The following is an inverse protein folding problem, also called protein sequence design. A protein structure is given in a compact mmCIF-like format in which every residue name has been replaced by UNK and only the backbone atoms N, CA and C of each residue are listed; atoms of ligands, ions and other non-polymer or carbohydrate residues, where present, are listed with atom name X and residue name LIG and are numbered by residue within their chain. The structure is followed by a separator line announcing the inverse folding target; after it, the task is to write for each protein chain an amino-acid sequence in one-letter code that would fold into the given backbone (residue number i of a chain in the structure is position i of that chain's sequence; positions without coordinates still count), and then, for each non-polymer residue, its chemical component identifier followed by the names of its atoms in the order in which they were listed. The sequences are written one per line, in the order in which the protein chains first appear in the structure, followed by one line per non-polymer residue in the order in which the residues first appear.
data_IF_638322781005
#
_entry.id   IF_638322781005
#
_cell.length_a   1.000
_cell.length_b   1.000
_cell.length_c   1.000
_cell.angle_alpha   90.00
_cell.angle_beta   90.00
_cell.angle_gamma   90.00
#
_symmetry.space_group_name_H-M   'P 1'
#
loop_
_entity.id
_entity.type
_entity.pdbx_description
1 polymer ?
#
# COMPACT_ATOMS: atom_id res chain seq x y z
N UNK A 1 6.09 -10.41 -15.72
CA UNK A 1 6.85 -9.88 -14.94
C UNK A 1 7.79 -8.83 -14.85
N UNK A 2 8.05 -8.91 -16.43
CA UNK A 2 9.23 -7.35 -16.68
C UNK A 2 8.93 -6.00 -16.35
N UNK A 3 7.24 -5.69 -16.51
CA UNK A 3 6.96 -4.64 -16.38
C UNK A 3 7.25 -3.19 -15.18
N UNK A 4 7.05 -4.44 -13.86
CA UNK A 4 7.22 -3.87 -12.77
C UNK A 4 8.36 -3.44 -12.06
N UNK A 5 9.29 -4.23 -12.60
CA UNK A 5 10.28 -3.91 -12.71
C UNK A 5 11.01 -2.70 -13.26
N UNK A 6 10.17 -2.00 -14.39
CA UNK A 6 10.77 -0.89 -15.31
C UNK A 6 10.41 0.17 -13.84
N UNK A 7 8.89 0.45 -13.68
CA UNK A 7 9.15 1.33 -13.00
C UNK A 7 9.61 1.49 -11.56
N UNK A 8 10.03 0.38 -11.03
CA UNK A 8 11.08 0.80 -9.68
C UNK A 8 12.33 1.11 -10.37
N UNK A 9 12.89 0.76 -11.60
CA UNK A 9 13.97 1.01 -12.24
C UNK A 9 14.18 2.78 -12.14
N UNK A 10 12.85 3.41 -12.28
CA UNK A 10 12.96 4.89 -12.23
C UNK A 10 13.70 5.33 -11.16
N UNK A 11 13.61 4.80 -10.17
CA UNK A 11 14.12 5.15 -8.72
C UNK A 11 15.42 4.76 -8.34
N UNK A 12 15.91 4.09 -9.32
CA UNK A 12 17.23 3.73 -9.24
C UNK A 12 18.42 4.28 -9.27
N UNK A 13 18.66 5.70 -9.32
CA UNK A 13 19.72 6.60 -9.56
C UNK A 13 19.59 7.61 -8.59
N UNK A 14 18.59 8.08 -8.03
CA UNK A 14 18.54 9.36 -7.33
C UNK A 14 18.76 9.37 -6.27
N UNK A 15 19.52 10.32 -5.66
CA UNK A 15 20.07 10.30 -4.47
C UNK A 15 18.56 10.88 -3.50
N UNK A 16 18.76 10.11 -2.04
CA UNK A 16 18.12 10.56 -1.42
C UNK A 16 18.21 12.03 -0.87
N UNK A 17 17.47 12.76 -0.58
CA UNK A 17 17.22 14.09 0.29
C UNK A 17 18.37 13.75 1.95
N UNK A 18 18.97 14.80 1.77
CA UNK A 18 20.22 15.14 2.95
C UNK A 18 19.46 14.37 4.26
N UNK A 19 18.13 14.98 4.37
CA UNK A 19 17.63 14.69 5.85
C UNK A 19 17.16 13.33 5.77
N UNK A 20 16.79 12.52 4.74
CA UNK A 20 16.53 11.18 4.67
C UNK A 20 17.85 10.79 5.00
N UNK A 21 18.81 10.99 3.98
CA UNK A 21 20.47 10.82 4.62
C UNK A 21 20.93 10.42 5.85
N UNK A 22 20.71 11.87 6.74
CA UNK A 22 21.13 11.91 7.71
C UNK A 22 20.36 11.07 9.14
N UNK A 23 18.74 11.52 8.92
CA UNK A 23 17.63 11.06 9.88
C UNK A 23 17.27 9.36 9.76
N UNK A 24 18.08 9.11 10.19
CA UNK A 24 17.91 7.58 11.02
C UNK A 24 16.25 7.26 10.84
N UNK A 25 15.34 7.76 11.46
CA UNK A 25 13.90 7.94 11.89
C UNK A 25 13.13 8.00 10.38
N UNK A 26 13.33 8.81 9.74
CA UNK A 26 13.33 9.08 7.91
C UNK A 26 13.10 8.26 7.50
N UNK A 27 14.53 7.87 7.40
CA UNK A 27 14.58 6.82 7.00
C UNK A 27 14.17 5.20 7.08
N UNK A 28 13.64 4.98 7.99
CA UNK A 28 12.80 4.25 8.36
C UNK A 28 11.08 4.07 8.18
N UNK A 29 11.17 4.99 8.34
CA UNK A 29 9.31 5.84 7.71
C UNK A 29 9.23 5.45 5.98
N UNK A 30 10.56 6.25 5.76
CA UNK A 30 10.07 5.83 3.84
C UNK A 30 10.35 4.56 3.67
N UNK A 31 11.02 3.78 3.93
CA UNK A 31 11.35 2.11 3.61
C UNK A 31 9.74 1.43 4.29
N UNK A 32 9.30 1.94 5.59
CA UNK A 32 8.06 1.07 5.93
C UNK A 32 7.06 1.51 5.19
N UNK A 33 6.74 3.20 4.59
CA UNK A 33 5.86 3.42 3.72
C UNK A 33 5.86 2.53 2.56
N UNK A 34 7.40 2.87 1.71
CA UNK A 34 6.88 1.51 0.65
C UNK A 34 6.53 0.47 0.45
N UNK A 35 7.05 0.28 1.61
CA UNK A 35 6.51 -1.76 1.89
C UNK A 35 5.24 -1.90 1.91
N UNK A 36 4.05 -0.96 2.07
CA UNK A 36 2.97 -0.52 2.20
C UNK A 36 2.31 -0.38 0.68
N UNK A 37 3.40 0.46 0.29
CA UNK A 37 2.26 0.80 -1.24
C UNK A 37 2.97 -0.58 -2.36
N UNK A 38 4.08 -0.54 -1.96
CA UNK A 38 4.09 -1.46 -3.22
C UNK A 38 3.51 -2.52 -3.57
N UNK A 39 2.62 -3.69 -2.38
CA UNK A 39 1.75 -4.94 -3.17
C UNK A 39 0.10 -3.72 -3.63
N UNK A 40 0.04 -2.63 -3.14
CA UNK A 40 -1.12 -2.02 -3.98
C UNK A 40 -0.79 -1.44 -5.24
N UNK A 41 0.31 -1.16 -5.28
CA UNK A 41 1.06 -0.64 -6.82
C UNK A 41 1.26 -2.22 -7.93
N UNK A 42 1.31 -2.69 -7.31
CA UNK A 42 1.87 -4.17 -7.54
C UNK A 42 0.05 -4.85 -8.07
N UNK A 43 -0.64 -4.75 -7.51
CA UNK A 43 -2.40 -4.95 -7.81
C UNK A 43 -2.98 -4.39 -8.60
N UNK A 44 -2.65 -2.93 -9.06
CA UNK A 44 -2.83 -2.17 -9.89
C UNK A 44 -2.51 -2.53 -10.93
N UNK A 45 -1.14 -2.80 -11.38
CA UNK A 45 -0.46 -3.28 -12.55
C UNK A 45 -0.99 -5.15 -12.78
N UNK A 46 -1.14 -5.60 -12.05
CA UNK A 46 -1.94 -6.98 -11.99
C UNK A 46 -3.19 -6.59 -12.56
N UNK A 47 -4.00 -6.39 -12.45
CA UNK A 47 -5.05 -5.75 -13.00
C UNK A 47 -5.35 -5.36 -14.54
N UNK A 48 -4.18 -3.97 -14.37
CA UNK A 48 -4.32 -3.71 -16.01
C UNK A 48 -3.63 -4.93 -17.18
N UNK A 49 -2.75 -5.95 -16.36
CA UNK A 49 -2.58 -6.97 -17.22
C UNK A 49 -3.23 -8.15 -17.54
N UNK A 50 -3.98 -8.29 -16.56
CA UNK A 50 -5.35 -9.23 -16.76
C UNK A 50 -6.53 -8.84 -17.60
N UNK A 51 -6.73 -7.55 -17.76
CA UNK A 51 -8.10 -6.89 -18.73
C UNK A 51 -9.02 -6.77 -17.58
N UNK A 52 -8.39 -6.88 -15.94
CA UNK A 52 -9.60 -6.82 -14.65
C UNK A 52 -10.33 -5.55 -14.66
N UNK A 53 -11.10 -5.39 -14.50
CA UNK A 53 -11.93 -3.98 -14.00
C UNK A 53 -11.60 -3.69 -12.69
N UNK A 54 -10.61 -3.03 -12.18
CA UNK A 54 -10.64 -2.41 -11.03
C UNK A 54 -11.90 -2.14 -10.23
N UNK A 55 -13.32 -1.68 -10.51
CA UNK A 55 -13.84 -0.90 -9.89
C UNK A 55 -14.57 -2.53 -10.12
N UNK A 56 -15.46 -2.48 -9.22
CA UNK A 56 -16.96 -2.58 -8.83
C UNK A 56 -18.36 -2.10 -8.33
N UNK A 57 -19.17 -2.73 -7.59
CA UNK A 57 -20.47 -1.74 -7.87
C UNK A 57 -20.11 -1.29 -6.86
N UNK A 58 -19.57 -1.73 -5.46
CA UNK A 58 -19.49 -0.72 -4.72
C UNK A 58 -17.67 -0.57 -4.25
N UNK A 59 -16.95 0.64 -4.73
CA UNK A 59 -15.96 0.14 -3.94
C UNK A 59 -15.25 1.43 -3.16
N UNK A 60 -16.55 2.68 -2.59
CA UNK A 60 -16.29 3.35 -1.47
C UNK A 60 -15.94 2.52 0.02
N UNK A 61 -15.69 3.35 0.53
CA UNK A 61 -15.07 3.18 2.09
C UNK A 61 -14.01 2.08 2.61
N UNK A 62 -14.27 1.75 3.94
CA UNK A 62 -13.10 1.11 4.59
C UNK A 62 -12.83 -0.13 3.94
N UNK A 63 -11.38 -0.82 3.76
CA UNK A 63 -11.25 -2.28 2.98
C UNK A 63 -11.22 -2.95 4.38
N UNK A 64 -12.06 -4.55 4.39
CA UNK A 64 -11.83 -5.45 5.21
C UNK A 64 -10.95 -5.98 5.44
N UNK A 65 -10.78 -7.30 5.87
CA UNK A 65 -10.62 -8.50 5.71
C UNK A 65 -10.82 -9.49 5.10
N UNK A 66 -12.19 -9.56 6.04
CA UNK A 66 -13.00 -10.27 6.03
C UNK A 66 -13.97 -10.13 4.27
N UNK A 67 -14.25 -11.52 4.67
CA UNK A 67 -15.43 -11.28 2.77
C UNK A 67 -16.13 -11.01 2.80
N UNK A 68 -16.91 -9.87 1.92
CA UNK A 68 -18.21 -9.27 1.99
C UNK A 68 -18.95 -9.85 1.25
N UNK A 69 -20.29 -10.10 2.15
CA UNK A 69 -21.67 -10.65 1.66
C UNK A 69 -22.30 -10.05 0.13
N UNK A 70 -21.75 -8.69 -0.36
CA UNK A 70 -21.81 -8.29 -1.74
C UNK A 70 -20.39 -8.19 -2.37
N UNK A 71 -20.72 -8.58 -3.82
CA UNK A 71 -19.37 -8.15 -4.95
C UNK A 71 -18.81 -6.90 -4.77
N UNK A 72 -17.46 -6.63 -4.08
CA UNK A 72 -16.78 -5.45 -4.72
C UNK A 72 -15.93 -5.77 -5.56
N UNK A 73 -14.99 -4.60 -6.09
CA UNK A 73 -14.53 -4.58 -7.08
C UNK A 73 -13.16 -5.77 -7.36
N UNK A 74 -12.70 -6.04 -8.20
CA UNK A 74 -11.55 -6.91 -7.92
C UNK A 74 -10.33 -6.79 -7.58
N UNK A 75 -9.76 -4.88 -7.75
CA UNK A 75 -9.13 -4.40 -7.17
C UNK A 75 -8.89 -4.98 -5.55
N UNK A 76 -10.42 -4.53 -4.71
CA UNK A 76 -10.18 -4.89 -3.42
C UNK A 76 -10.26 -6.07 -2.79
N UNK A 77 -10.58 -7.01 -3.67
CA UNK A 77 -10.95 -8.74 -3.52
C UNK A 77 -9.17 -8.94 -3.51
N UNK A 78 -8.84 -8.78 -4.67
CA UNK A 78 -6.88 -9.13 -4.96
C UNK A 78 -6.40 -8.80 -3.44
N UNK A 79 -6.22 -7.50 -2.83
CA UNK A 79 -5.92 -6.51 -1.84
C UNK A 79 -6.67 -7.52 -0.76
N UNK A 80 -7.22 -8.20 -0.18
CA UNK A 80 -7.66 -8.93 0.42
C UNK A 80 -6.85 -10.43 0.74
N UNK A 81 -7.21 -10.94 -0.70
CA UNK A 81 -6.09 -12.38 -0.69
C UNK A 81 -4.63 -12.57 -1.01
N UNK A 82 -4.13 -10.88 -1.27
CA UNK A 82 -2.73 -10.65 -0.75
C UNK A 82 -2.35 -10.77 0.72
N UNK A 83 -3.31 -9.99 1.49
CA UNK A 83 -3.03 -9.83 2.79
C UNK A 83 -3.49 -10.91 3.73
N UNK A 84 -4.56 -11.56 3.21
CA UNK A 84 -5.33 -12.98 3.73
C UNK A 84 -3.42 -14.14 3.15
N UNK A 85 -2.94 -14.13 2.49
CA UNK A 85 -2.07 -15.07 1.79
C UNK A 85 -0.78 -14.83 2.62
N UNK A 86 -0.60 -13.94 3.23
CA UNK A 86 0.64 -13.69 4.15
C UNK A 86 1.36 -12.44 3.98
N UNK A 87 1.10 -11.57 3.22
CA UNK A 87 1.39 -9.92 3.11
C UNK A 87 1.03 -9.11 4.68
N UNK A 88 2.06 -9.53 5.26
CA UNK A 88 1.80 -9.00 6.43
C UNK A 88 1.83 -7.14 6.67
N UNK A 89 2.82 -6.71 5.90
CA UNK A 89 2.78 -5.16 5.76
C UNK A 89 1.30 -4.76 5.16
N UNK A 90 0.70 -5.20 3.94
CA UNK A 90 -0.33 -4.78 3.33
C UNK A 90 -1.43 -5.16 4.55
N UNK A 91 -1.35 -6.09 5.65
CA UNK A 91 -3.00 -6.71 6.13
C UNK A 91 -2.48 -5.77 7.52
N UNK A 92 -1.44 -5.72 8.15
CA UNK A 92 -1.37 -4.89 9.05
C UNK A 92 -1.85 -3.15 8.72
N UNK A 93 -1.57 -2.91 7.85
CA UNK A 93 -1.95 -1.72 6.75
C UNK A 93 -3.62 -1.37 6.87
N UNK A 94 -4.14 -2.57 6.27
CA UNK A 94 -5.67 -2.41 6.44
C UNK A 94 -6.19 -2.55 7.57
N UNK A 95 -5.50 -3.00 8.75
CA UNK A 95 -6.42 -2.94 10.28
C UNK A 95 -6.55 -1.59 10.51
N UNK A 96 -5.31 -1.26 10.36
CA UNK A 96 -4.68 0.14 11.20
C UNK A 96 -4.73 1.51 10.93
N UNK A 97 -5.35 1.08 9.08
CA UNK A 97 -5.47 2.48 8.52
C UNK A 97 -6.86 3.13 8.88
N UNK A 98 -7.85 2.66 9.05
CA UNK A 98 -8.97 4.06 10.35
C UNK A 98 -8.56 4.45 11.69
N UNK A 99 -7.80 3.23 11.93
CA UNK A 99 -7.38 4.00 13.64
C UNK A 99 -6.54 5.72 13.46
N UNK A 100 -6.04 5.62 12.14
CA UNK A 100 -5.25 6.80 11.94
C UNK A 100 -6.10 7.87 11.77
N UNK A 101 -6.92 7.50 11.34
CA UNK A 101 -8.30 9.18 11.05
C UNK A 101 -8.72 9.80 12.63
N UNK A 102 -8.80 8.59 13.89
CA UNK A 102 -9.04 9.28 14.69
C UNK A 102 -8.00 9.48 15.85
N UNK A 103 -6.35 9.57 15.56
CA UNK A 103 -5.86 9.70 16.37
C UNK A 103 -4.83 11.38 15.81
N UNK A 104 -4.81 11.83 16.79
CA UNK A 104 -4.50 13.64 16.55
C UNK A 104 -3.03 13.58 16.43
N UNK A 105 -2.11 12.87 14.96
CA UNK A 105 -1.11 13.10 14.94
C UNK A 105 -0.11 12.43 15.90
N UNK A 106 0.74 11.58 15.05
CA UNK A 106 2.40 11.51 15.62
C UNK A 106 2.80 12.48 15.76
N UNK A 107 2.49 13.79 16.51
CA UNK A 107 2.79 14.77 16.68
C UNK A 107 4.64 14.53 16.89
N UNK A 108 5.22 15.03 15.87
CA UNK A 108 6.52 15.52 16.06
C UNK A 108 6.75 16.43 17.66
N UNK A 109 7.54 14.94 18.59
CA UNK A 109 7.82 16.28 19.63
C UNK A 109 9.12 16.79 18.93
N UNK A 110 9.41 18.10 18.59
CA UNK A 110 10.53 18.86 18.45
C UNK A 110 10.66 18.57 20.45
N UNK A 111 12.21 18.17 20.60
CA UNK A 111 13.00 18.36 21.81
C UNK A 111 14.05 19.63 21.48
#
# INVERSE_FOLDING_TARGET
MADIHCTFRVARGKSRSVNVQLNQQAKGDVKYNIEKLLPTVETVVQCGRQDLKLKGDKDSGRLSLEEPLKKYGNFRALLRSRANGGDIPLANHIRTAAAMLLTPARRFKMK
#
